data_IF_325307476246
#
_entry.id   IF_325307476246
#
_cell.length_a   1.000
_cell.length_b   1.000
_cell.length_c   1.000
_cell.angle_alpha   90.00
_cell.angle_beta   90.00
_cell.angle_gamma   90.00
#
_symmetry.space_group_name_H-M   'P 1'
#
loop_
_entity.id
_entity.type
_entity.pdbx_description
1 polymer ?
#
# COMPACT_ATOMS: atom_id res chain seq x y z
N UNK A 1 -28.47 8.73 0.79
CA UNK A 1 -28.24 9.37 -0.12
C UNK A 1 -28.28 8.51 -1.69
N UNK A 2 -28.66 8.88 -2.48
CA UNK A 2 -28.87 8.17 -3.69
C UNK A 2 -27.49 8.31 -4.39
N UNK A 3 -26.54 7.58 -5.12
CA UNK A 3 -25.13 8.09 -5.62
C UNK A 3 -25.28 8.51 -7.02
N UNK A 4 -24.65 9.58 -7.52
CA UNK A 4 -24.73 10.16 -8.47
C UNK A 4 -24.05 9.79 -9.34
N UNK A 5 -23.99 8.58 -10.23
CA UNK A 5 -23.05 8.43 -11.52
C UNK A 5 -22.18 9.15 -11.82
N UNK A 6 -23.01 10.27 -12.40
CA UNK A 6 -22.79 11.23 -13.41
C UNK A 6 -21.22 12.18 -12.46
N UNK A 7 -21.66 12.45 -11.63
CA UNK A 7 -20.93 13.88 -10.47
C UNK A 7 -19.32 12.36 -10.39
N UNK A 8 -19.49 11.32 -10.02
CA UNK A 8 -18.73 10.24 -9.57
C UNK A 8 -17.61 10.27 -10.96
N UNK A 9 -18.16 9.79 -12.59
CA UNK A 9 -17.52 9.71 -13.22
C UNK A 9 -16.71 11.05 -14.11
N UNK A 10 -17.42 12.09 -13.63
CA UNK A 10 -17.04 13.05 -13.91
C UNK A 10 -15.42 13.51 -13.66
N UNK A 11 -15.33 12.79 -12.55
CA UNK A 11 -13.92 13.09 -11.55
C UNK A 11 -13.25 12.46 -12.32
N UNK A 12 -12.88 11.59 -13.40
CA UNK A 12 -11.88 10.89 -13.54
C UNK A 12 -12.24 10.95 -15.26
N UNK A 13 -11.04 10.12 -15.96
CA UNK A 13 -10.92 10.55 -17.06
C UNK A 13 -9.98 8.99 -17.70
N UNK A 14 -9.83 8.88 -19.44
CA UNK A 14 -9.34 7.82 -19.81
C UNK A 14 -9.70 6.66 -19.37
N UNK A 15 -8.72 5.24 -19.89
CA UNK A 15 -9.54 3.91 -19.64
C UNK A 15 -9.87 4.04 -18.39
N UNK A 16 -9.25 4.77 -16.87
CA UNK A 16 -10.06 4.16 -15.70
C UNK A 16 -11.33 4.62 -15.30
N UNK A 17 -12.38 5.99 -15.89
CA UNK A 17 -13.36 6.02 -16.15
C UNK A 17 -13.91 5.06 -16.69
N UNK A 18 -13.41 4.17 -17.60
CA UNK A 18 -14.28 3.28 -18.01
C UNK A 18 -14.07 2.07 -17.63
N UNK A 19 -13.14 1.55 -16.38
CA UNK A 19 -12.85 0.45 -15.52
C UNK A 19 -13.69 0.55 -14.63
N UNK A 20 -14.13 1.51 -13.74
CA UNK A 20 -14.70 2.47 -12.82
C UNK A 20 -16.13 1.81 -13.00
N UNK A 21 -16.51 2.83 -14.03
CA UNK A 21 -18.03 2.35 -14.70
C UNK A 21 -18.34 0.80 -15.03
N UNK A 22 -17.49 0.32 -15.23
CA UNK A 22 -17.68 -1.10 -15.54
C UNK A 22 -18.07 -1.98 -14.80
N UNK A 23 -16.92 -1.69 -13.53
CA UNK A 23 -16.97 -2.15 -11.78
C UNK A 23 -18.37 -1.52 -11.36
N UNK A 24 -18.90 -0.60 -11.29
CA UNK A 24 -20.38 -0.19 -10.93
C UNK A 24 -21.05 -0.90 -11.31
N UNK A 25 -21.73 -1.04 -12.93
CA UNK A 25 -22.14 -1.43 -13.52
C UNK A 25 -22.32 -2.93 -13.76
N UNK A 26 -20.93 -3.59 -12.94
CA UNK A 26 -21.60 -5.27 -12.81
C UNK A 26 -21.75 -5.84 -11.11
N UNK A 27 -21.33 -4.82 -10.23
CA UNK A 27 -21.56 -5.04 -9.08
C UNK A 27 -22.33 -4.01 -7.94
N UNK A 28 -23.08 -3.84 -8.83
CA UNK A 28 -24.41 -2.94 -8.35
C UNK A 28 -25.78 -3.90 -8.04
N UNK A 29 -26.17 -3.77 -7.36
CA UNK A 29 -27.50 -4.75 -6.87
C UNK A 29 -28.46 -3.88 -7.00
N UNK A 30 -28.94 -2.57 -7.25
CA UNK A 30 -29.64 -1.41 -8.30
C UNK A 30 -29.44 -1.60 -9.84
N UNK A 31 -31.18 -2.36 -10.27
CA UNK A 31 -30.83 -2.33 -11.52
C UNK A 31 -31.10 -1.16 -11.94
N UNK A 32 -31.47 -0.29 -12.08
CA UNK A 32 -31.80 1.36 -12.50
C UNK A 32 -30.20 1.75 -12.31
N UNK A 33 -29.44 1.82 -11.55
CA UNK A 33 -27.76 2.57 -11.55
C UNK A 33 -27.08 1.49 -12.75
N UNK A 34 -27.36 -0.04 -12.32
CA UNK A 34 -26.84 -0.65 -13.16
C UNK A 34 -27.13 -0.76 -14.42
N UNK A 35 -28.18 -0.20 -14.60
CA UNK A 35 -28.49 0.16 -16.54
C UNK A 35 -27.84 1.30 -17.02
N UNK A 36 -28.09 2.47 -15.99
CA UNK A 36 -27.42 3.45 -16.90
C UNK A 36 -25.66 3.47 -16.66
N UNK A 37 -25.10 2.98 -15.72
CA UNK A 37 -24.12 2.81 -15.91
C UNK A 37 -23.19 1.90 -16.79
N UNK A 38 -24.43 0.50 -17.57
CA UNK A 38 -23.70 -0.21 -18.51
C UNK A 38 -23.67 0.68 -19.85
N UNK A 39 -25.14 2.00 -19.83
CA UNK A 39 -25.60 2.97 -21.23
C UNK A 39 -24.19 3.58 -21.19
N UNK A 40 -24.27 4.38 -20.17
CA UNK A 40 -22.84 5.38 -20.32
C UNK A 40 -21.41 4.64 -20.48
N UNK A 41 -21.34 3.25 -20.10
CA UNK A 41 -20.01 2.56 -20.46
C UNK A 41 -19.82 2.28 -22.28
N UNK A 42 -20.78 2.02 -22.34
CA UNK A 42 -21.02 1.74 -23.74
C UNK A 42 -21.04 3.00 -24.43
N UNK A 43 -21.44 3.87 -24.36
CA UNK A 43 -21.05 5.69 -24.58
C UNK A 43 -19.84 5.80 -24.53
N UNK A 44 -18.91 5.76 -23.74
CA UNK A 44 -17.66 6.17 -23.49
C UNK A 44 -16.94 5.12 -24.26
N UNK A 45 -17.42 4.14 -24.66
CA UNK A 45 -16.25 3.21 -25.51
C UNK A 45 -16.32 3.27 -26.60
N UNK A 46 -17.43 3.70 -27.24
CA UNK A 46 -17.83 4.18 -28.64
C UNK A 46 -16.84 5.41 -29.09
N UNK A 47 -16.17 6.12 -28.08
CA UNK A 47 -15.34 7.19 -28.15
C UNK A 47 -14.15 6.90 -28.42
N UNK A 48 -13.76 5.33 -27.93
CA UNK A 48 -12.32 4.64 -27.94
C UNK A 48 -12.31 3.87 -28.73
N UNK A 49 -10.82 3.16 -29.20
CA UNK A 49 -11.44 1.80 -30.36
C UNK A 49 -10.83 0.79 -29.65
N UNK A 50 -11.45 0.35 -28.28
CA UNK A 50 -11.18 -1.18 -27.48
C UNK A 50 -12.63 -1.95 -28.02
N UNK A 51 -12.52 -2.60 -29.12
CA UNK A 51 -13.66 -3.43 -29.07
C UNK A 51 -13.43 -4.43 -28.51
N UNK A 52 -12.72 -4.97 -28.06
CA UNK A 52 -12.79 -6.43 -27.36
C UNK A 52 -13.46 -5.82 -25.68
N UNK A 53 -13.01 -4.82 -25.20
CA UNK A 53 -13.85 -4.28 -23.63
C UNK A 53 -15.01 -4.09 -24.05
N UNK A 54 -15.45 -3.40 -25.53
CA UNK A 54 -17.12 -3.50 -25.76
C UNK A 54 -17.37 -4.80 -25.85
N UNK A 55 -16.91 -5.81 -26.34
CA UNK A 55 -18.19 -7.07 -26.27
C UNK A 55 -18.13 -7.34 -25.23
N UNK A 56 -17.02 -7.48 -24.69
CA UNK A 56 -17.11 -8.39 -22.86
C UNK A 56 -18.21 -7.41 -22.36
N UNK A 57 -18.04 -6.02 -22.38
CA UNK A 57 -19.24 -5.21 -21.58
C UNK A 57 -20.84 -5.86 -22.33
N UNK A 58 -20.74 -5.61 -23.38
CA UNK A 58 -22.27 -6.26 -23.53
C UNK A 58 -22.49 -7.42 -23.86
N UNK A 59 -21.57 -8.59 -23.43
CA UNK A 59 -21.97 -9.74 -23.16
C UNK A 59 -22.18 -9.95 -21.35
N UNK A 60 -21.82 -9.16 -21.05
CA UNK A 60 -22.24 -8.60 -19.26
C UNK A 60 -23.65 -8.40 -18.95
N UNK A 61 -23.53 -6.78 -19.46
CA UNK A 61 -25.29 -6.28 -20.06
C UNK A 61 -26.32 -7.39 -20.29
N UNK A 62 -25.86 -7.77 -21.65
CA UNK A 62 -26.80 -9.05 -21.58
C UNK A 62 -27.23 -10.07 -21.08
N UNK A 63 -25.96 -10.68 -20.23
CA UNK A 63 -25.96 -11.41 -19.33
C UNK A 63 -26.96 -11.46 -18.02
N UNK A 64 -26.86 -9.92 -17.84
CA UNK A 64 -28.20 -9.34 -16.39
C UNK A 64 -29.11 -8.84 -16.83
N UNK A 65 -29.48 -8.12 -18.31
CA UNK A 65 -30.49 -7.70 -18.41
C UNK A 65 -31.30 -8.26 -19.94
N UNK A 66 -30.47 -9.63 -20.41
CA UNK A 66 -31.27 -9.89 -21.03
C UNK A 66 -30.90 -9.44 -22.71
N UNK A 67 -30.54 -10.26 -24.30
CA UNK A 67 -30.12 -9.87 -25.30
C UNK A 67 -31.05 -8.83 -25.84
N UNK A 68 -32.25 -8.61 -25.58
CA UNK A 68 -32.76 -7.74 -26.73
C UNK A 68 -32.85 -6.22 -25.72
N UNK A 69 -31.90 -5.88 -24.80
CA UNK A 69 -31.63 -4.42 -24.21
C UNK A 69 -30.56 -3.90 -24.75
N UNK A 70 -29.34 -4.28 -25.19
CA UNK A 70 -28.04 -4.66 -25.67
C UNK A 70 -27.80 -4.61 -26.84
N UNK A 71 -27.93 -4.07 -27.70
CA UNK A 71 -27.98 -5.00 -29.53
C UNK A 71 -26.27 -4.94 -29.39
N UNK A 72 -25.69 -5.30 -30.37
CA UNK A 72 -24.55 -5.45 -30.86
C UNK A 72 -24.12 -4.31 -32.08
N UNK A 73 -23.43 -3.41 -32.28
CA UNK A 73 -23.27 -2.86 -33.16
C UNK A 73 -21.96 -3.18 -34.05
N UNK A 74 -22.40 -4.83 -35.02
CA UNK A 74 -21.66 -4.80 -36.53
C UNK A 74 -20.53 -3.66 -36.69
N UNK A 75 -21.11 -3.01 -37.27
CA UNK A 75 -20.35 -1.79 -38.10
C UNK A 75 -19.96 -0.88 -37.66
N UNK A 76 -20.08 -0.72 -36.10
CA UNK A 76 -19.41 0.25 -35.39
C UNK A 76 -17.85 -0.88 -35.38
N UNK A 77 -18.13 -1.88 -35.00
CA UNK A 77 -16.48 -2.70 -34.59
C UNK A 77 -15.74 -2.91 -35.91
N UNK A 78 -16.51 -3.40 -37.24
CA UNK A 78 -15.39 -3.24 -38.12
C UNK A 78 -15.12 -1.82 -38.51
N UNK A 79 -15.38 -0.81 -38.38
CA UNK A 79 -15.15 0.03 -38.82
C UNK A 79 -14.04 0.67 -37.86
N UNK A 80 -14.08 0.24 -36.60
CA UNK A 80 -12.44 0.53 -35.36
C UNK A 80 -11.84 -0.36 -35.76
N UNK A 81 -11.96 -1.37 -36.39
CA UNK A 81 -10.86 -2.45 -36.39
C UNK A 81 -9.68 -2.11 -37.90
N UNK A 82 -10.67 -1.72 -38.72
CA UNK A 82 -10.14 -0.95 -40.12
C UNK A 82 -9.25 0.25 -39.52
N UNK A 83 -9.71 1.13 -38.64
CA UNK A 83 -9.45 2.13 -38.68
C UNK A 83 -7.82 2.14 -37.80
N UNK A 84 -8.22 1.15 -36.93
CA UNK A 84 -7.05 0.73 -36.20
C UNK A 84 -5.77 0.26 -36.42
N UNK A 85 -5.92 -1.02 -37.72
CA UNK A 85 -5.57 -1.30 -38.99
C UNK A 85 -4.41 -0.24 -39.81
N UNK A 86 -5.26 0.46 -39.99
CA UNK A 86 -4.72 1.95 -41.32
C UNK A 86 -4.07 2.97 -39.95
N UNK A 87 -4.39 3.17 -39.08
CA UNK A 87 -3.80 3.68 -37.91
C UNK A 87 -1.97 2.90 -37.45
N UNK A 88 -2.07 2.17 -37.20
CA UNK A 88 -1.15 1.47 -36.73
C UNK A 88 -0.24 1.08 -38.36
N UNK A 89 -0.33 1.08 -39.49
CA UNK A 89 0.31 1.04 -40.47
C UNK A 89 0.94 2.35 -40.96
N UNK A 90 0.47 3.33 -40.50
CA UNK A 90 0.67 5.15 -40.73
C UNK A 90 2.18 4.95 -39.69
N UNK A 91 1.66 4.80 -38.55
CA UNK A 91 2.76 4.77 -37.46
C UNK A 91 4.10 3.87 -37.59
N UNK A 92 4.14 2.76 -38.28
CA UNK A 92 4.89 1.85 -38.11
C UNK A 92 5.74 2.56 -39.36
N UNK A 93 5.26 3.26 -40.66
CA UNK A 93 5.83 3.51 -41.43
C UNK A 93 6.09 5.15 -41.17
N UNK A 94 5.89 5.70 -40.26
CA UNK A 94 6.70 6.59 -39.44
C UNK A 94 7.67 6.69 -39.11
N UNK A 95 7.43 5.55 -37.89
CA UNK A 95 8.69 4.75 -37.44
C UNK A 95 9.86 4.48 -38.09
N UNK A 96 10.05 3.67 -39.17
CA UNK A 96 10.59 3.15 -40.13
C UNK A 96 11.32 4.51 -40.62
N UNK A 97 11.05 5.39 -41.22
CA UNK A 97 11.67 6.95 -41.90
C UNK A 97 12.06 7.34 -40.74
N UNK A 98 11.87 7.74 -39.05
CA UNK A 98 11.94 8.20 -38.46
C UNK A 98 13.46 7.82 -38.09
N UNK A 99 13.29 6.28 -37.68
CA UNK A 99 14.60 5.34 -37.80
C UNK A 99 16.10 5.43 -38.56
N UNK A 100 15.58 5.27 -40.08
CA UNK A 100 16.40 5.88 -40.96
C UNK A 100 16.95 7.10 -41.02
N UNK A 101 16.33 8.28 -40.48
CA UNK A 101 16.44 9.51 -40.26
C UNK A 101 17.87 9.98 -38.95
N UNK A 102 17.84 9.13 -38.26
CA UNK A 102 18.04 8.79 -36.84
C UNK A 102 18.35 9.73 -36.01
N UNK A 103 17.10 10.95 -35.80
CA UNK A 103 16.91 12.16 -34.61
C UNK A 103 16.25 11.32 -33.65
N UNK A 104 16.81 11.46 -32.87
CA UNK A 104 16.19 10.54 -31.22
C UNK A 104 15.34 10.86 -30.76
N UNK A 105 15.45 12.61 -31.02
CA UNK A 105 13.75 13.23 -30.11
C UNK A 105 12.38 12.46 -30.75
N UNK A 106 12.48 12.72 -32.41
CA UNK A 106 11.41 12.63 -33.20
C UNK A 106 11.33 10.57 -33.07
N UNK A 107 11.75 9.87 -33.04
CA UNK A 107 12.02 8.44 -32.59
C UNK A 107 11.17 8.21 -31.34
N UNK A 108 11.66 9.42 -29.83
CA UNK A 108 11.22 9.10 -28.36
C UNK A 108 9.57 9.30 -29.12
N UNK A 109 9.49 10.70 -29.78
CA UNK A 109 8.09 11.10 -29.51
C UNK A 109 7.06 10.34 -29.93
N UNK A 110 7.28 9.44 -31.65
CA UNK A 110 6.61 9.00 -32.18
C UNK A 110 6.58 7.25 -31.73
N UNK A 111 7.03 6.90 -30.91
CA UNK A 111 7.18 5.42 -30.16
C UNK A 111 6.09 6.07 -28.59
N UNK A 112 5.99 7.82 -28.41
CA UNK A 112 4.88 8.12 -27.11
C UNK A 112 3.39 7.95 -27.82
N UNK A 113 3.26 8.59 -29.17
CA UNK A 113 2.18 8.23 -29.81
C UNK A 113 1.63 7.47 -29.98
N UNK A 114 2.68 6.32 -30.46
CA UNK A 114 2.72 4.79 -31.00
C UNK A 114 1.59 4.10 -29.51
N UNK A 115 2.70 4.56 -28.37
CA UNK A 115 2.16 3.62 -27.12
C UNK A 115 0.62 4.20 -26.73
N UNK A 116 0.33 5.83 -27.11
CA UNK A 116 -1.04 6.62 -26.56
C UNK A 116 -2.13 5.54 -27.44
N UNK A 117 -1.92 4.85 -28.87
CA UNK A 117 -2.64 5.17 -29.54
C UNK A 117 -3.14 3.12 -29.31
N UNK A 118 -2.34 2.57 -28.74
CA UNK A 118 -2.07 1.07 -27.94
C UNK A 118 -2.70 1.16 -26.73
N UNK A 119 -3.16 2.50 -26.02
CA UNK A 119 -3.77 2.46 -25.16
C UNK A 119 -5.44 2.47 -25.10
N UNK A 120 -5.77 3.29 -26.34
CA UNK A 120 -6.63 3.56 -26.58
C UNK A 120 -7.76 2.32 -27.51
N UNK A 121 -6.99 1.73 -27.78
CA UNK A 121 -7.47 0.23 -28.51
C UNK A 121 -7.62 -0.96 -27.38
N UNK A 122 -7.05 -0.66 -26.35
CA UNK A 122 -6.84 -1.17 -25.24
C UNK A 122 -5.42 -2.43 -24.99
N UNK A 123 -5.05 -2.53 -25.88
CA UNK A 123 -3.60 -3.17 -26.10
C UNK A 123 -2.30 -2.74 -25.15
N UNK A 124 -2.86 -2.51 -23.79
CA UNK A 124 -1.70 -2.51 -22.53
C UNK A 124 -0.42 -2.52 -22.18
N UNK A 125 -0.54 -4.24 -23.22
CA UNK A 125 1.12 -4.57 -22.79
C UNK A 125 1.48 -4.57 -24.34
N UNK A 126 1.17 -4.27 -25.26
CA UNK A 126 1.94 -3.34 -26.43
C UNK A 126 2.13 -2.16 -26.37
N UNK A 127 1.35 -1.29 -25.87
CA UNK A 127 2.08 -0.20 -24.99
C UNK A 127 3.09 0.03 -23.90
N UNK A 128 2.74 -1.00 -23.21
CA UNK A 128 4.49 -1.11 -22.27
C UNK A 128 5.43 -1.06 -22.84
N UNK A 129 5.56 -1.95 -23.78
CA UNK A 129 6.90 -2.34 -25.09
C UNK A 129 7.13 -1.19 -25.77
N UNK A 130 5.89 -0.45 -26.50
CA UNK A 130 6.07 0.67 -26.83
C UNK A 130 7.27 1.80 -26.06
N UNK A 131 6.51 2.13 -25.37
CA UNK A 131 7.33 2.72 -24.11
C UNK A 131 8.71 2.54 -23.76
N UNK A 132 8.42 1.47 -23.58
CA UNK A 132 9.88 0.61 -23.32
C UNK A 132 11.20 0.85 -24.58
N UNK A 133 10.61 0.99 -25.65
CA UNK A 133 11.73 1.58 -26.29
C UNK A 133 12.26 2.71 -26.43
N UNK A 134 11.62 3.57 -25.48
CA UNK A 134 12.17 5.09 -25.41
C UNK A 134 13.23 5.04 -24.55
N UNK A 135 13.59 4.05 -24.07
CA UNK A 135 14.80 3.61 -23.06
C UNK A 135 15.69 4.05 -23.47
N UNK A 136 16.34 3.57 -24.86
CA UNK A 136 17.50 4.11 -25.66
C UNK A 136 17.61 5.66 -26.52
N UNK A 137 16.56 6.42 -26.67
CA UNK A 137 16.27 7.54 -27.29
C UNK A 137 16.17 8.50 -25.79
N UNK A 138 16.50 8.80 -25.18
CA UNK A 138 16.41 9.03 -23.62
C UNK A 138 17.92 9.77 -23.26
N UNK A 139 17.66 11.03 -23.35
CA UNK A 139 18.88 12.48 -23.23
C UNK A 139 18.69 12.63 -21.76
N UNK A 140 17.29 12.85 -21.62
CA UNK A 140 17.45 13.27 -19.63
C UNK A 140 16.65 12.20 -18.75
N UNK A 141 16.98 13.24 -17.47
CA UNK A 141 15.95 12.38 -16.49
C UNK A 141 14.60 12.60 -16.54
N UNK A 142 14.45 14.15 -17.24
CA UNK A 142 13.17 14.21 -17.38
C UNK A 142 11.87 12.98 -18.09
N UNK A 143 12.86 13.00 -19.37
CA UNK A 143 12.32 12.25 -20.08
C UNK A 143 11.93 10.74 -19.85
N UNK A 144 13.13 10.24 -18.81
CA UNK A 144 12.75 8.95 -18.44
C UNK A 144 11.74 8.79 -17.68
N UNK A 145 11.69 10.13 -16.64
CA UNK A 145 10.32 10.11 -15.97
C UNK A 145 8.99 10.22 -16.34
N UNK A 146 8.85 10.28 -17.28
CA UNK A 146 7.91 10.68 -18.46
C UNK A 146 7.50 9.29 -18.88
N UNK A 147 8.24 8.66 -19.56
CA UNK A 147 8.11 7.30 -19.80
C UNK A 147 7.47 6.17 -19.14
N UNK A 148 8.81 6.52 -18.23
CA UNK A 148 8.72 5.62 -16.77
C UNK A 148 6.99 5.86 -16.27
N UNK A 149 6.33 6.70 -16.23
CA UNK A 149 5.05 7.03 -15.46
C UNK A 149 3.99 6.85 -16.50
N UNK A 150 4.12 6.70 -17.82
CA UNK A 150 3.06 6.39 -18.48
C UNK A 150 3.18 4.81 -18.58
N UNK A 151 4.61 3.85 -18.43
CA UNK A 151 4.79 2.86 -18.35
C UNK A 151 3.78 2.42 -16.65
N UNK A 152 3.77 2.73 -15.83
CA UNK A 152 3.34 2.41 -14.44
C UNK A 152 2.02 2.35 -14.62
N UNK A 153 1.49 3.75 -15.15
CA UNK A 153 -0.25 3.80 -15.39
C UNK A 153 -0.87 2.53 -16.09
N UNK A 154 -0.04 2.43 -17.52
CA UNK A 154 -0.43 0.91 -18.05
C UNK A 154 -0.32 -0.31 -17.65
N UNK A 155 0.45 -0.34 -16.53
CA UNK A 155 0.64 -1.16 -15.70
C UNK A 155 -0.12 -1.74 -14.53
N UNK A 156 -0.95 -0.26 -14.04
CA UNK A 156 -1.58 -0.25 -12.93
C UNK A 156 -3.24 -0.78 -13.62
N UNK A 157 -3.62 -0.47 -14.83
CA UNK A 157 -4.82 -0.36 -15.59
C UNK A 157 -4.86 -1.82 -16.30
N UNK A 158 -3.58 -2.82 -16.39
CA UNK A 158 -3.54 -3.48 -16.58
C UNK A 158 -3.73 -5.00 -15.52
N UNK A 159 -3.75 -4.19 -14.18
CA UNK A 159 -3.56 -5.18 -12.90
C UNK A 159 -1.84 -5.80 -12.97
N UNK A 160 -1.41 -5.56 -13.26
CA UNK A 160 0.18 -5.89 -13.47
C UNK A 160 0.87 -5.28 -11.90
N UNK A 161 0.39 -6.22 -10.37
CA UNK A 161 1.66 -5.35 -10.21
C UNK A 161 2.85 -5.46 -9.89
N UNK A 162 3.49 -6.23 -9.90
CA UNK A 162 5.17 -6.13 -10.20
C UNK A 162 5.49 -5.41 -11.25
N UNK A 163 4.94 -5.02 -12.41
CA UNK A 163 5.51 -4.05 -13.24
C UNK A 163 5.41 -2.57 -12.72
N UNK A 164 4.20 -2.47 -11.88
CA UNK A 164 3.74 -1.17 -11.27
C UNK A 164 4.80 -0.91 -10.07
N UNK A 165 4.97 -1.65 -9.59
CA UNK A 165 5.86 -1.20 -8.51
C UNK A 165 7.42 -1.13 -8.70
N UNK A 166 8.01 -2.12 -9.73
CA UNK A 166 9.13 -2.03 -10.04
C UNK A 166 9.30 -0.56 -11.32
N UNK A 167 8.27 -0.28 -11.80
CA UNK A 167 8.15 1.47 -12.61
C UNK A 167 8.01 2.21 -11.63
N UNK A 168 7.30 2.57 -10.68
CA UNK A 168 7.19 3.57 -9.30
C UNK A 168 8.56 3.65 -8.32
N UNK A 169 9.05 2.10 -7.93
CA UNK A 169 10.38 1.95 -7.35
C UNK A 169 11.23 2.87 -7.99
N UNK A 170 11.47 3.00 -9.48
CA UNK A 170 12.62 3.48 -10.09
C UNK A 170 12.03 4.98 -10.61
N UNK A 171 11.21 5.31 -10.83
CA UNK A 171 11.00 7.03 -10.68
C UNK A 171 10.66 7.45 -9.09
N UNK A 172 10.30 6.55 -7.85
CA UNK A 172 10.95 7.07 -6.70
C UNK A 172 12.30 7.85 -6.46
N UNK A 173 13.23 6.73 -7.79
CA UNK A 173 14.83 6.76 -6.93
C UNK A 173 15.19 7.88 -8.37
N UNK A 174 14.62 7.99 -9.22
CA UNK A 174 15.22 9.17 -10.09
C UNK A 174 14.89 10.74 -9.60
N UNK A 175 13.61 10.66 -8.74
CA UNK A 175 12.80 11.49 -8.16
C UNK A 175 14.05 12.55 -6.67
N UNK A 176 14.40 11.19 -6.23
CA UNK A 176 15.58 10.91 -5.18
C UNK A 176 16.75 12.29 -5.59
N UNK A 177 17.52 11.31 -6.70
CA UNK A 177 18.55 11.78 -7.36
C UNK A 177 18.35 12.86 -7.68
N UNK A 178 17.44 13.52 -8.35
CA UNK A 178 17.15 15.24 -9.08
C UNK A 178 17.11 15.92 -7.40
N UNK A 179 16.35 15.87 -6.39
CA UNK A 179 16.43 16.60 -5.19
C UNK A 179 18.00 16.45 -4.87
N UNK A 180 18.63 15.75 -4.62
CA UNK A 180 19.74 15.81 -3.75
C UNK A 180 21.06 16.55 -4.70
N UNK A 181 21.28 16.78 -5.89
CA UNK A 181 21.71 17.04 -6.56
C UNK A 181 21.63 18.74 -6.69
N UNK A 182 20.23 19.34 -6.07
CA UNK A 182 20.44 20.36 -5.84
C UNK A 182 20.68 21.30 -4.56
N UNK A 183 20.71 19.85 -3.84
CA UNK A 183 21.35 20.68 -2.47
C UNK A 183 22.61 20.75 -2.14
N UNK A 184 23.93 20.29 -3.08
CA UNK A 184 25.31 20.17 -2.94
C UNK A 184 26.16 21.46 -3.22
N UNK A 185 25.23 22.30 -3.94
CA UNK A 185 25.72 23.67 -5.04
C UNK A 185 25.96 24.66 -3.64
N UNK A 186 25.88 25.03 -2.62
CA UNK A 186 26.08 25.88 -1.76
C UNK A 186 27.44 26.15 -1.26
N UNK A 187 28.52 25.89 -2.06
CA UNK A 187 29.60 26.56 -1.77
C UNK A 187 30.86 26.42 -2.82
N UNK A 188 30.90 27.81 -3.81
CA UNK A 188 31.88 28.36 -4.40
C UNK A 188 31.60 28.07 -5.97
N UNK A 189 31.94 29.66 -6.67
CA UNK A 189 32.21 30.52 -7.76
C UNK A 189 31.33 30.17 -8.62
N UNK A 190 31.22 31.89 -8.86
CA UNK A 190 30.57 32.14 -9.84
C UNK A 190 31.03 31.79 -11.92
N UNK A 191 30.31 31.95 -12.58
CA UNK A 191 30.45 31.78 -14.02
C UNK A 191 30.14 30.07 -14.38
N UNK A 192 28.69 30.00 -14.86
CA UNK A 192 28.01 29.48 -15.47
C UNK A 192 26.72 29.61 -15.84
N UNK A 193 26.45 30.24 -16.61
CA UNK A 193 25.03 30.28 -17.32
C UNK A 193 23.80 29.05 -16.67
N UNK A 194 22.99 29.87 -15.87
CA UNK A 194 21.51 29.29 -15.58
C UNK A 194 21.00 28.12 -16.36
N UNK A 195 21.05 27.29 -15.95
CA UNK A 195 19.96 25.84 -15.95
C UNK A 195 19.54 25.55 -14.40
N UNK A 196 18.93 26.59 -14.14
CA UNK A 196 18.51 26.23 -12.26
C UNK A 196 17.51 25.36 -12.65
N UNK A 197 17.37 24.32 -12.89
CA UNK A 197 16.42 22.76 -12.74
C UNK A 197 15.86 22.79 -11.46
N UNK A 198 14.88 23.62 -11.38
CA UNK A 198 13.74 23.43 -10.32
C UNK A 198 13.07 22.13 -10.84
N UNK A 199 12.72 21.05 -9.96
CA UNK A 199 11.65 19.61 -10.41
C UNK A 199 10.44 20.39 -10.94
N UNK A 200 10.82 19.91 -12.44
CA UNK A 200 8.78 20.99 -12.75
C UNK A 200 7.83 20.29 -12.37
N UNK A 201 7.21 20.72 -12.23
CA UNK A 201 5.29 20.59 -11.62
C UNK A 201 4.81 19.23 -12.17
N UNK A 202 5.44 18.87 -13.45
CA UNK A 202 5.10 17.24 -13.81
C UNK A 202 6.15 16.31 -13.46
N UNK A 203 7.35 16.66 -12.95
CA UNK A 203 8.10 15.65 -12.04
C UNK A 203 7.99 15.46 -10.20
N UNK A 204 7.33 16.62 -10.04
CA UNK A 204 6.70 16.16 -8.53
C UNK A 204 5.43 15.73 -8.56
N UNK A 205 4.87 15.49 -9.62
CA UNK A 205 3.39 14.95 -9.53
C UNK A 205 3.62 13.51 -10.08
N UNK A 206 4.37 13.30 -11.00
CA UNK A 206 5.14 11.52 -11.12
C UNK A 206 5.69 11.15 -9.95
N UNK A 207 6.11 11.97 -9.27
CA UNK A 207 6.83 11.43 -7.65
C UNK A 207 5.95 11.16 -6.38
N UNK A 208 4.68 12.40 -6.60
CA UNK A 208 3.59 12.21 -5.89
C UNK A 208 2.66 10.77 -6.06
N UNK A 209 2.50 10.35 -7.69
CA UNK A 209 1.94 9.34 -8.42
C UNK A 209 2.62 8.33 -8.16
N UNK A 210 4.07 7.84 -8.02
CA UNK A 210 4.44 6.75 -7.63
C UNK A 210 4.39 6.28 -6.17
N UNK A 211 3.76 7.15 -5.27
CA UNK A 211 3.79 6.71 -3.55
C UNK A 211 1.96 6.56 -4.09
N UNK A 212 1.60 7.22 -4.80
CA UNK A 212 -0.20 6.57 -4.85
C UNK A 212 -0.01 5.33 -5.37
N UNK A 213 1.05 5.07 -6.37
CA UNK A 213 0.76 3.41 -6.82
C UNK A 213 1.11 2.67 -5.92
N UNK A 214 2.25 2.80 -5.27
CA UNK A 214 3.26 2.17 -4.12
C UNK A 214 1.69 1.70 -3.10
N UNK A 215 1.28 2.51 -2.53
CA UNK A 215 0.43 2.27 -1.87
C UNK A 215 -0.68 1.69 -2.04
N UNK A 216 -1.39 1.59 -3.43
CA UNK A 216 -2.35 1.02 -3.70
C UNK A 216 -2.24 -0.59 -4.15
N UNK A 217 -0.79 -0.92 -4.57
CA UNK A 217 -0.75 -2.15 -4.93
C UNK A 217 -0.20 -2.72 -3.11
N UNK A 218 0.27 -2.02 -2.52
CA UNK A 218 0.69 -2.42 -0.60
C UNK A 218 -0.86 -2.75 -0.28
N UNK A 219 -2.27 -1.86 -0.26
CA UNK A 219 -3.61 -2.25 -0.01
C UNK A 219 -3.89 -3.88 -0.86
N UNK A 220 -3.76 -3.73 -2.53
CA UNK A 220 -3.92 -5.30 -2.63
C UNK A 220 -3.32 -6.48 -2.49
N UNK A 221 -2.25 -6.24 -1.79
CA UNK A 221 -1.59 -7.10 -1.48
C UNK A 221 -2.07 -7.76 -0.06
N UNK A 222 -2.85 -6.32 0.62
CA UNK A 222 -3.18 -6.68 2.06
C UNK A 222 -2.19 -6.31 3.27
N UNK A 223 -1.43 -5.77 2.55
CA UNK A 223 -0.49 -5.26 3.52
C UNK A 223 -0.68 -3.45 3.97
N UNK A 224 -1.92 -3.81 4.92
CA UNK A 224 -2.45 -2.17 4.91
C UNK A 224 -1.63 -1.11 5.87
N UNK A 225 -0.62 -1.42 7.05
CA UNK A 225 0.52 -0.77 7.41
C UNK A 225 1.17 -0.08 6.40
N UNK A 226 1.66 -0.78 5.52
CA UNK A 226 2.80 -0.26 4.37
C UNK A 226 2.25 0.57 3.76
N UNK A 227 0.89 0.36 2.85
CA UNK A 227 -0.08 1.37 2.55
C UNK A 227 0.04 2.56 2.91
N UNK A 228 -0.28 2.28 4.26
CA UNK A 228 -0.47 3.86 5.10
C UNK A 228 0.75 4.37 4.48
N UNK A 229 1.44 4.06 5.29
CA UNK A 229 3.10 4.59 5.17
C UNK A 229 3.44 5.54 3.80
N UNK A 230 2.69 4.45 2.74
CA UNK A 230 3.07 5.37 1.36
C UNK A 230 2.51 6.26 0.96
N UNK A 231 0.71 6.49 1.16
CA UNK A 231 -0.57 7.13 1.14
C UNK A 231 0.02 8.64 1.76
N UNK A 232 0.72 8.43 3.11
CA UNK A 232 1.02 9.71 3.96
C UNK A 232 2.24 10.43 3.20
N UNK A 233 2.70 9.94 2.46
CA UNK A 233 3.87 10.19 1.96
C UNK A 233 3.51 11.59 0.49
N UNK A 234 1.97 10.86 -0.34
CA UNK A 234 1.71 11.59 -1.44
C UNK A 234 1.31 12.63 -0.95
N UNK A 235 1.58 14.06 -1.86
CA UNK A 235 1.26 15.33 -1.14
C UNK A 235 0.18 15.84 -1.91
N UNK A 236 -0.20 16.58 -2.37
CA UNK A 236 -1.48 17.92 -2.99
C UNK A 236 -0.71 17.43 -4.31
N UNK A 237 0.60 17.60 -4.32
CA UNK A 237 0.85 17.83 -5.81
C UNK A 237 1.07 16.49 -6.57
N UNK A 238 0.06 15.27 -6.66
CA UNK A 238 -0.60 14.70 -7.47
C UNK A 238 -1.56 15.09 -8.13
N UNK A 239 -2.06 16.46 -7.65
CA UNK A 239 -3.41 17.25 -8.31
C UNK A 239 -3.21 17.77 -9.46
N UNK A 240 -1.71 18.24 -9.43
CA UNK A 240 -0.98 19.09 -10.73
C UNK A 240 -1.12 17.81 -11.81
N UNK A 241 -0.96 16.59 -12.02
CA UNK A 241 -0.52 15.63 -12.89
C UNK A 241 -1.84 15.39 -13.74
N UNK A 242 -2.80 15.56 -14.79
CA UNK A 242 -3.94 15.29 -16.11
C UNK A 242 -3.46 13.71 -15.83
N UNK A 243 -2.43 13.27 -16.26
CA UNK A 243 -2.39 11.58 -16.66
C UNK A 243 -2.19 11.26 -15.51
N UNK A 244 -1.65 10.88 -14.18
CA UNK A 244 -2.22 9.87 -13.31
C UNK A 244 -3.65 10.56 -12.08
N UNK A 245 -4.13 11.60 -12.66
CA UNK A 245 -5.83 11.62 -12.25
C UNK A 245 -6.39 10.58 -12.59
N UNK A 246 -6.13 10.25 -14.10
CA UNK A 246 -6.87 8.76 -14.74
C UNK A 246 -7.17 7.49 -13.68
N UNK A 247 -5.78 7.53 -12.92
CA UNK A 247 -5.91 6.41 -12.40
C UNK A 247 -6.38 5.91 -10.85
N UNK A 248 -5.86 7.18 -10.10
CA UNK A 248 -5.98 7.49 -8.68
C UNK A 248 -6.32 8.89 -8.40
N UNK A 249 -7.42 9.13 -7.93
CA UNK A 249 -7.28 10.86 -7.26
C UNK A 249 -7.01 10.99 -6.03
N UNK A 250 -6.97 12.15 -5.80
CA UNK A 250 -6.53 12.86 -4.40
C UNK A 250 -7.43 12.30 -3.33
N UNK A 251 -8.48 12.34 -3.50
CA UNK A 251 -10.01 11.97 -2.92
C UNK A 251 -10.11 10.52 -2.53
N UNK A 252 -9.43 9.79 -3.59
CA UNK A 252 -8.72 8.03 -3.12
C UNK A 252 -8.07 7.85 -2.29
N UNK A 253 -6.63 8.78 -2.45
CA UNK A 253 -5.51 9.03 -1.68
C UNK A 253 -5.86 9.14 0.37
N UNK A 254 -6.69 10.04 -0.03
CA UNK A 254 -7.36 10.69 1.23
C UNK A 254 -8.13 9.79 1.68
N UNK A 255 -8.93 9.21 1.03
CA UNK A 255 -10.04 7.64 1.72
C UNK A 255 -9.03 6.61 2.12
N UNK A 256 -8.74 6.31 0.81
CA UNK A 256 -7.61 4.75 1.52
C UNK A 256 -6.49 4.70 2.28
N UNK A 257 -5.84 6.15 2.09
CA UNK A 257 -4.58 6.30 3.56
C UNK A 257 -5.58 6.53 4.75
N UNK A 258 -6.69 7.43 4.72
CA UNK A 258 -7.26 7.59 6.22
C UNK A 258 -7.41 5.78 6.67
N UNK A 259 -8.39 5.15 6.17
CA UNK A 259 -8.89 3.97 6.30
C UNK A 259 -7.64 2.88 6.37
N UNK A 260 -6.60 2.79 5.65
CA UNK A 260 -5.57 2.37 6.16
C UNK A 260 -5.02 2.96 7.45
N UNK A 261 -4.75 4.00 7.36
CA UNK A 261 -4.21 4.68 9.11
C UNK A 261 -4.93 4.08 9.94
N UNK A 262 -6.62 4.75 10.17
CA UNK A 262 -7.33 3.59 11.08
C UNK A 262 -7.23 2.57 11.77
N UNK A 263 -6.80 1.30 10.54
CA UNK A 263 -6.62 -0.40 10.75
C UNK A 263 -5.78 -0.45 11.74
N UNK A 264 -4.54 0.45 10.87
CA UNK A 264 -3.13 0.06 11.30
C UNK A 264 -2.33 0.63 12.40
N UNK A 265 -2.56 1.44 12.55
CA UNK A 265 -1.56 2.95 13.67
C UNK A 265 -2.36 3.13 14.71
N UNK A 266 -1.35 3.15 15.69
CA UNK A 266 -1.51 3.52 17.54
C UNK A 266 -2.18 4.97 17.15
N UNK A 267 -2.92 5.09 18.44
CA UNK A 267 -3.71 6.80 18.35
C UNK A 267 -2.74 7.76 18.64
N UNK A 268 -1.47 7.57 19.08
CA UNK A 268 -0.17 8.12 19.09
C UNK A 268 0.53 8.79 17.27
N UNK A 269 0.35 7.20 16.65
CA UNK A 269 0.72 7.55 15.61
C UNK A 269 0.09 8.51 14.84
N UNK A 270 -1.37 7.95 14.96
CA UNK A 270 -2.50 8.95 14.23
C UNK A 270 -1.61 10.43 14.31
N UNK A 271 -1.87 10.75 15.89
CA UNK A 271 -1.96 12.31 15.90
C UNK A 271 -0.41 12.75 15.26
N UNK A 272 0.48 11.91 15.68
CA UNK A 272 1.94 12.39 14.43
C UNK A 272 1.98 12.17 13.36
N UNK A 273 1.50 11.00 13.16
CA UNK A 273 1.69 11.49 11.37
C UNK A 273 0.78 11.42 10.40
N UNK A 274 -0.63 11.44 11.10
CA UNK A 274 -1.85 11.85 10.23
C UNK A 274 -2.11 13.23 10.38
N UNK A 275 -2.20 13.62 11.62
CA UNK A 275 -2.84 15.33 11.80
C UNK A 275 -1.85 15.92 11.96
N UNK A 276 -0.77 15.98 12.87
CA UNK A 276 0.21 16.81 12.56
C UNK A 276 1.15 16.73 11.45
N UNK A 277 1.36 15.98 10.39
CA UNK A 277 1.95 15.95 9.61
C UNK A 277 1.74 17.01 8.16
N UNK A 278 2.49 17.60 7.86
CA UNK A 278 1.69 18.53 6.86
C UNK A 278 1.28 18.02 5.69
N UNK A 279 2.44 17.16 5.09
CA UNK A 279 1.87 16.76 3.49
C UNK A 279 0.52 15.85 3.60
N UNK A 280 0.25 15.10 4.58
CA UNK A 280 -1.37 14.32 4.53
C UNK A 280 -2.20 15.15 5.27
N UNK A 281 -2.10 16.58 6.21
CA UNK A 281 -2.72 17.11 6.66
C UNK A 281 -3.39 18.11 5.69
N UNK A 282 -2.85 18.70 4.74
CA UNK A 282 -3.38 19.23 3.09
C UNK A 282 -4.16 18.76 2.38
N UNK A 283 -4.15 17.21 2.11
CA UNK A 283 -4.90 16.28 1.64
C UNK A 283 -6.15 16.27 2.78
N UNK A 284 -6.03 15.61 3.57
CA UNK A 284 -6.88 16.24 4.52
C UNK A 284 -7.77 17.26 4.66
N UNK A 285 -7.34 18.40 4.32
CA UNK A 285 -7.96 20.13 4.65
C UNK A 285 -9.17 19.72 3.28
N UNK A 286 -8.70 18.92 2.13
CA UNK A 286 -9.71 19.04 0.84
C UNK A 286 -10.64 18.30 1.18
N UNK A 287 -10.38 16.99 2.32
CA UNK A 287 -11.53 16.31 2.00
C UNK A 287 -12.19 16.02 3.77
N UNK A 288 -12.75 17.28 4.31
CA UNK A 288 -13.44 17.57 5.52
C UNK A 288 -13.71 16.21 5.97
N UNK A 289 -14.62 15.56 5.40
CA UNK A 289 -15.45 14.21 5.86
C UNK A 289 -14.50 12.89 6.14
N UNK A 290 -13.44 13.05 5.60
CA UNK A 290 -12.61 12.07 5.99
C UNK A 290 -11.60 12.47 7.18
N UNK A 291 -11.58 14.04 7.29
CA UNK A 291 -10.38 14.20 8.87
C UNK A 291 -11.50 13.80 9.72
N UNK A 292 -12.92 14.60 9.76
CA UNK A 292 -14.11 14.16 11.11
C UNK A 292 -13.95 12.66 10.84
N UNK A 293 -13.73 11.75 10.32
CA UNK A 293 -14.16 10.66 10.69
C UNK A 293 -12.81 9.97 11.50
N UNK A 294 -11.27 10.53 10.82
CA UNK A 294 -10.25 10.18 11.61
C UNK A 294 -10.25 10.69 13.40
N UNK A 295 -10.64 11.94 13.30
CA UNK A 295 -10.65 13.63 14.53
C UNK A 295 -11.63 12.04 15.13
N UNK A 296 -12.90 11.89 14.84
CA UNK A 296 -13.77 11.15 16.10
C UNK A 296 -13.19 9.75 16.35
N UNK A 297 -12.60 9.09 15.81
CA UNK A 297 -11.74 8.09 16.19
C UNK A 297 -10.87 8.66 17.18
N UNK A 298 -10.03 9.47 16.46
CA UNK A 298 -8.69 9.88 17.79
C UNK A 298 -9.46 10.63 19.08
N UNK A 299 -10.60 11.20 19.13
CA UNK A 299 -11.35 12.16 20.14
C UNK A 299 -12.29 10.69 21.51
N UNK A 300 -11.86 9.27 20.63
CA UNK A 300 -12.66 8.31 21.02
C UNK A 300 -14.18 8.18 21.22
N UNK A 301 -14.82 9.35 20.28
CA UNK A 301 -16.26 9.20 19.65
C UNK A 301 -16.31 8.74 18.74
N UNK A 302 -16.56 6.86 19.05
CA UNK A 302 -16.23 5.53 18.34
C UNK A 302 -17.80 5.64 17.68
N UNK A 303 -18.99 5.98 18.48
CA UNK A 303 -20.40 5.73 17.39
C UNK A 303 -20.52 6.71 16.52
N UNK A 304 -19.88 8.09 16.69
CA UNK A 304 -19.76 9.25 15.40
C UNK A 304 -19.49 8.77 14.33
N UNK A 305 -17.93 8.32 14.69
CA UNK A 305 -17.19 7.70 13.81
C UNK A 305 -17.25 6.08 13.17
N UNK A 306 -18.05 5.13 13.93
CA UNK A 306 -18.60 4.33 12.91
C UNK A 306 -20.09 4.79 11.75
N UNK A 307 -20.61 5.67 12.42
CA UNK A 307 -22.02 6.19 11.40
C UNK A 307 -21.13 6.98 10.24
N UNK A 308 -19.77 7.58 10.69
CA UNK A 308 -19.07 8.48 9.14
C UNK A 308 -18.47 7.23 8.32
N UNK A 309 -17.93 5.86 8.75
CA UNK A 309 -17.52 4.88 8.72
C UNK A 309 -18.79 4.09 7.34
N UNK A 310 -19.91 4.28 8.27
CA UNK A 310 -21.39 3.46 7.04
C UNK A 310 -21.80 4.45 5.91
N UNK A 311 -21.46 5.51 6.35
CA UNK A 311 -21.92 6.90 4.67
C UNK A 311 -21.06 6.11 3.94
N UNK A 312 -19.60 6.24 4.20
CA UNK A 312 -19.01 5.39 3.10
C UNK A 312 -19.04 4.57 2.24
N UNK A 313 -19.76 3.24 3.30
CA UNK A 313 -19.76 1.81 2.55
C UNK A 313 -20.17 1.78 1.47
N UNK A 314 -21.60 2.23 0.80
CA UNK A 314 -22.10 2.49 -0.40
C UNK A 314 -20.97 2.81 -1.27
N UNK A 315 -20.11 4.01 -1.22
CA UNK A 315 -19.40 4.24 -2.33
C UNK A 315 -18.35 3.68 -2.31
N UNK A 316 -17.68 3.00 -1.46
CA UNK A 316 -16.52 2.04 -1.26
C UNK A 316 -16.80 0.95 -1.89
N UNK A 317 -17.63 0.49 -1.75
CA UNK A 317 -18.23 -1.29 -2.62
C UNK A 317 -18.31 -0.91 -3.90
N UNK A 318 -18.36 0.69 -4.15
CA UNK A 318 -18.58 0.60 -5.97
C UNK A 318 -17.30 1.35 -6.00
N UNK A 319 -16.41 1.15 -5.49
CA UNK A 319 -14.75 1.70 -5.89
C UNK A 319 -13.73 0.46 -6.19
N UNK A 320 -13.18 0.14 -7.50
CA UNK A 320 -12.61 -0.64 -7.76
C UNK A 320 -11.11 -1.33 -7.18
N UNK A 321 -11.03 -0.16 -6.45
CA UNK A 321 -9.67 -0.91 -5.48
C UNK A 321 -10.04 -0.67 -3.80
N UNK A 322 -10.94 -0.54 -3.26
CA UNK A 322 -11.62 -0.31 -2.21
C UNK A 322 -12.68 -1.27 -1.96
N UNK A 323 -13.45 -2.23 -2.82
CA UNK A 323 -14.68 -3.15 -2.75
C UNK A 323 -13.91 -4.20 -2.25
N UNK A 324 -13.16 -4.91 -2.81
CA UNK A 324 -12.40 -6.11 -2.20
C UNK A 324 -11.61 -6.66 -0.79
N UNK A 325 -11.15 -4.77 -0.55
CA UNK A 325 -10.99 -4.88 0.72
C UNK A 325 -11.28 -4.11 1.62
N UNK A 326 -12.20 -3.50 2.26
CA UNK A 326 -13.26 -2.61 2.41
C UNK A 326 -14.16 -3.27 3.94
N UNK A 327 -14.64 -4.62 3.86
CA UNK A 327 -14.86 -5.58 4.38
C UNK A 327 -13.75 -5.94 5.55
N UNK A 328 -12.62 -6.16 5.86
CA UNK A 328 -11.43 -6.42 6.08
C UNK A 328 -10.71 -5.23 6.57
N UNK A 329 -10.73 -4.53 6.00
CA UNK A 329 -10.17 -2.92 6.42
C UNK A 329 -11.10 -2.52 8.10
N UNK A 330 -12.60 -2.53 7.74
CA UNK A 330 -13.28 -2.17 8.36
C UNK A 330 -13.31 -2.99 9.71
N UNK A 331 -13.36 -4.10 9.72
CA UNK A 331 -13.31 -5.21 10.67
C UNK A 331 -11.82 -5.50 11.30
N UNK A 332 -10.71 -4.27 10.37
CA UNK A 332 -9.53 -4.12 11.32
C UNK A 332 -10.06 -2.76 12.22
N UNK A 333 -10.28 -1.88 11.61
CA UNK A 333 -10.57 -0.60 12.75
C UNK A 333 -11.70 -1.52 13.47
N UNK A 334 -12.59 -2.11 13.49
CA UNK A 334 -13.45 -2.59 14.64
C UNK A 334 -12.57 -3.34 15.56
N UNK A 335 -11.67 -4.26 15.23
CA UNK A 335 -10.90 -5.15 16.25
C UNK A 335 -9.98 -4.12 17.10
N UNK A 336 -9.37 -3.21 16.12
CA UNK A 336 -8.81 -1.94 17.00
C UNK A 336 -9.22 -1.22 17.76
N UNK A 337 -10.53 -0.56 17.45
CA UNK A 337 -11.38 -0.02 18.51
C UNK A 337 -11.92 -0.72 19.73
N UNK A 338 -11.88 -1.92 19.61
CA UNK A 338 -12.01 -2.67 20.56
C UNK A 338 -11.00 -2.69 22.06
N UNK A 339 -10.16 -2.96 21.29
CA UNK A 339 -8.77 -2.81 22.04
C UNK A 339 -8.12 -1.68 22.72
N UNK A 340 -8.60 -0.67 21.83
CA UNK A 340 -8.62 0.24 22.12
C UNK A 340 -9.52 1.06 23.71
N UNK A 341 -10.72 0.73 23.33
CA UNK A 341 -11.49 1.30 24.32
C UNK A 341 -11.21 0.19 25.83
N UNK A 342 -11.11 -1.04 25.42
CA UNK A 342 -10.91 -1.87 26.89
C UNK A 342 -9.24 -2.02 27.65
N UNK A 343 -8.69 -0.99 26.92
CA UNK A 343 -6.84 -0.85 27.14
C UNK A 343 -7.02 -0.30 28.48
N UNK A 344 -7.60 0.77 28.73
CA UNK A 344 -7.76 1.79 30.27
C UNK A 344 -8.66 0.97 31.28
N UNK A 345 -8.77 -0.19 31.14
CA UNK A 345 -9.96 -0.57 31.98
C UNK A 345 -9.54 -2.10 32.27
N UNK A 346 -10.40 -2.59 33.63
CA UNK A 346 -9.98 -4.03 34.55
C UNK A 346 -10.75 -4.72 34.09
N UNK A 347 -11.92 -4.18 34.22
CA UNK A 347 -13.68 -4.53 33.96
C UNK A 347 -14.48 -3.52 33.31
N UNK A 348 -15.25 -4.14 32.59
CA UNK A 348 -16.31 -3.49 31.62
C UNK A 348 -17.42 -4.43 31.24
N UNK A 349 -18.17 -3.85 31.63
CA UNK A 349 -19.58 -4.57 31.46
C UNK A 349 -19.81 -4.71 29.79
N UNK A 350 -20.22 -5.92 29.31
CA UNK A 350 -20.53 -5.65 27.51
C UNK A 350 -21.67 -4.47 27.21
N UNK A 351 -22.48 -4.74 27.82
CA UNK A 351 -23.70 -3.87 27.51
C UNK A 351 -23.38 -2.21 26.99
N UNK A 352 -22.22 -2.12 28.09
CA UNK A 352 -22.00 -0.15 28.16
C UNK A 352 -21.01 -0.16 27.01
N UNK A 353 -20.24 -1.01 26.97
CA UNK A 353 -19.86 -1.28 25.82
C UNK A 353 -20.41 -1.67 24.44
N UNK A 354 -20.95 -2.45 24.17
CA UNK A 354 -21.98 -2.29 22.94
C UNK A 354 -22.42 -1.46 22.41
N UNK A 355 -23.34 -0.30 23.74
CA UNK A 355 -24.32 1.14 23.34
C UNK A 355 -22.51 2.04 22.95
N UNK A 356 -21.69 2.06 23.34
CA UNK A 356 -20.70 2.82 22.74
C UNK A 356 -19.87 2.51 21.72
N UNK A 357 -19.87 1.22 20.72
CA UNK A 357 -19.91 0.70 19.93
C UNK A 357 -21.02 0.46 18.62
N UNK A 358 -22.26 0.92 19.01
CA UNK A 358 -23.37 0.74 18.40
C UNK A 358 -23.59 -0.88 17.74
N UNK A 359 -23.56 -1.94 18.71
CA UNK A 359 -23.84 -3.20 18.37
C UNK A 359 -24.41 -4.05 19.29
N UNK A 360 -25.24 -5.04 18.63
CA UNK A 360 -25.57 -6.15 19.43
C UNK A 360 -24.49 -6.59 21.12
N UNK A 361 -25.11 -7.08 21.89
CA UNK A 361 -23.88 -7.71 23.01
C UNK A 361 -23.45 -8.89 22.72
N UNK A 362 -24.49 -10.08 22.08
CA UNK A 362 -23.99 -11.23 21.22
C UNK A 362 -22.82 -11.35 20.48
N UNK A 363 -23.04 -9.94 19.51
CA UNK A 363 -22.08 -9.91 18.38
C UNK A 363 -20.47 -9.61 19.07
N UNK A 364 -21.00 -8.78 20.36
CA UNK A 364 -19.87 -7.83 20.58
C UNK A 364 -19.46 -9.63 21.68
N UNK A 365 -19.99 -10.11 22.23
CA UNK A 365 -18.86 -11.35 22.56
C UNK A 365 -18.25 -11.87 22.03
N UNK A 366 -19.06 -12.31 20.75
CA UNK A 366 -18.41 -13.08 19.97
C UNK A 366 -16.93 -12.74 19.40
N UNK A 367 -17.03 -11.20 19.29
CA UNK A 367 -15.85 -10.80 18.12
C UNK A 367 -14.73 -10.84 19.25
N UNK A 368 -15.52 -10.20 20.84
CA UNK A 368 -14.45 -10.49 21.83
C UNK A 368 -13.83 -11.54 22.17
N UNK A 369 -14.17 -12.99 22.01
CA UNK A 369 -13.85 -14.39 21.91
C UNK A 369 -12.91 -14.85 20.76
N UNK A 370 -13.18 -14.41 19.81
CA UNK A 370 -12.66 -14.36 18.40
C UNK A 370 -11.31 -13.50 18.86
N UNK A 371 -11.26 -12.20 19.23
CA UNK A 371 -9.47 -11.49 19.31
C UNK A 371 -9.06 -12.04 20.40
N UNK A 372 -9.76 -12.46 21.80
CA UNK A 372 -9.54 -13.25 22.70
C UNK A 372 -8.27 -14.17 22.09
N UNK A 373 -9.44 -15.47 21.37
CA UNK A 373 -8.18 -16.90 20.93
C UNK A 373 -7.22 -16.29 19.76
N UNK A 374 -7.16 -15.31 19.12
CA UNK A 374 -6.22 -14.99 18.12
C UNK A 374 -4.76 -14.08 19.19
N UNK A 375 -4.78 -13.86 20.62
CA UNK A 375 -4.26 -13.45 20.77
C UNK A 375 -4.05 -11.51 21.18
N UNK A 376 -5.08 -11.21 20.31
CA UNK A 376 -4.61 -9.84 20.62
C UNK A 376 -5.67 -8.82 21.39
N UNK A 377 -6.51 -9.41 22.39
CA UNK A 377 -7.16 -8.89 23.62
C UNK A 377 -6.73 -9.95 24.93
N UNK A 378 -5.98 -9.02 25.48
CA UNK A 378 -5.50 -9.97 27.06
C UNK A 378 -6.83 -9.89 27.94
N UNK A 379 -7.53 -10.29 27.83
CA UNK A 379 -9.45 -10.75 28.51
C UNK A 379 -9.63 -11.98 29.13
N UNK A 380 -10.54 -11.84 29.64
CA UNK A 380 -11.30 -12.79 29.87
C UNK A 380 -12.72 -12.35 29.82
N UNK A 381 -13.92 -13.39 29.63
CA UNK A 381 -15.20 -13.10 29.25
C UNK A 381 -15.91 -13.68 30.33
N UNK A 382 -17.15 -13.25 31.11
CA UNK A 382 -17.61 -13.76 31.97
C UNK A 382 -19.16 -13.51 31.27
N UNK A 383 -19.99 -14.47 30.64
CA UNK A 383 -21.14 -14.98 29.89
C UNK A 383 -22.19 -14.63 30.83
N UNK A 384 -22.00 -15.27 32.26
CA UNK A 384 -22.69 -15.08 32.80
C UNK A 384 -23.64 -13.28 33.17
N UNK A 385 -22.29 -13.18 33.69
CA UNK A 385 -22.58 -11.67 33.95
C UNK A 385 -22.56 -10.18 32.86
N UNK A 386 -22.17 -10.47 31.83
CA UNK A 386 -21.84 -9.62 30.98
C UNK A 386 -20.38 -8.95 30.65
N UNK A 387 -19.66 -9.60 31.44
CA UNK A 387 -18.66 -8.45 31.87
C UNK A 387 -16.90 -9.01 31.24
N UNK A 388 -16.21 -8.28 30.79
CA UNK A 388 -15.08 -8.39 29.96
C UNK A 388 -14.12 -8.01 31.44
N UNK A 389 -13.31 -8.68 31.93
CA UNK A 389 -12.51 -8.95 32.77
C UNK A 389 -10.78 -8.71 32.38
N UNK A 390 -9.90 -7.80 32.35
CA UNK A 390 -8.44 -8.09 31.92
C UNK A 390 -7.91 -9.12 32.50
N UNK A 391 -6.79 -9.89 32.06
CA UNK A 391 -6.16 -10.68 32.36
C UNK A 391 -4.45 -10.55 32.98
N UNK A 392 -4.45 -9.10 32.77
CA UNK A 392 -3.35 -8.72 33.49
C UNK A 392 -2.97 -8.85 34.56
N UNK A 393 -2.09 -9.60 34.73
CA UNK A 393 -1.58 -9.91 35.96
C UNK A 393 -0.44 -8.33 36.77
N UNK A 394 -0.53 -8.36 38.16
CA UNK A 394 0.15 -7.27 38.26
C UNK A 394 1.21 -7.33 38.21
N UNK A 395 2.25 -6.42 37.51
CA UNK A 395 3.83 -6.44 37.02
C UNK A 395 4.93 -6.25 38.40
N UNK A 396 3.97 -5.94 39.61
CA UNK A 396 4.75 -6.26 41.03
C UNK A 396 4.69 -7.62 41.35
N UNK A 397 3.90 -7.99 41.02
CA UNK A 397 3.84 -9.52 41.33
C UNK A 397 4.65 -10.56 40.75
N UNK A 398 4.78 -10.01 39.49
CA UNK A 398 5.66 -10.59 38.32
C UNK A 398 7.09 -10.51 38.67
N UNK A 399 7.39 -9.41 38.91
CA UNK A 399 8.79 -8.73 39.02
C UNK A 399 9.26 -9.37 40.16
N UNK A 400 8.47 -9.64 41.87
CA UNK A 400 8.81 -10.38 42.81
C UNK A 400 9.22 -11.65 42.10
N UNK A 401 8.41 -12.45 41.58
CA UNK A 401 8.79 -13.53 41.07
C UNK A 401 9.70 -14.08 40.47
N UNK A 402 10.43 -13.16 39.75
CA UNK A 402 11.56 -13.10 38.86
C UNK A 402 12.43 -12.93 39.62
N UNK A 403 12.40 -11.93 40.58
CA UNK A 403 13.83 -11.93 41.49
C UNK A 403 13.62 -12.65 42.27
N UNK A 404 12.57 -13.51 43.24
CA UNK A 404 12.90 -14.71 44.14
C UNK A 404 13.49 -15.82 43.29
N UNK A 405 13.08 -16.64 42.15
CA UNK A 405 13.39 -17.49 41.14
C UNK A 405 15.09 -16.82 40.76
N UNK A 406 15.28 -15.55 40.62
CA UNK A 406 16.63 -15.79 39.94
C UNK A 406 17.56 -15.45 41.62
N UNK A 407 16.89 -15.24 42.53
CA UNK A 407 17.70 -15.23 44.08
C UNK A 407 17.77 -16.86 44.27
N UNK A 408 17.31 -18.16 44.21
CA UNK A 408 16.74 -19.22 44.16
C UNK A 408 17.84 -19.67 43.25
N UNK A 409 18.06 -19.41 42.22
CA UNK A 409 19.17 -19.96 41.35
C UNK A 409 20.41 -19.24 41.66
N UNK A 410 20.65 -17.73 41.83
CA UNK A 410 21.98 -17.51 42.80
C UNK A 410 22.43 -18.28 43.91
N UNK A 411 21.74 -18.54 44.83
CA UNK A 411 21.76 -19.33 45.68
C UNK A 411 22.21 -20.89 45.31
N UNK A 412 21.68 -21.23 44.88
CA UNK A 412 22.36 -23.19 44.03
C UNK A 412 23.45 -22.78 43.14
N UNK A 413 23.74 -21.96 42.68
CA UNK A 413 24.88 -21.72 42.03
C UNK A 413 26.06 -21.18 43.31
N UNK A 414 25.96 -20.18 43.90
CA UNK A 414 26.34 -20.15 45.42
C UNK A 414 26.94 -21.68 45.97
N UNK A 415 26.00 -22.67 46.26
CA UNK A 415 26.30 -23.67 47.14
C UNK A 415 27.05 -24.94 46.36
N UNK A 416 26.80 -24.90 44.62
CA UNK A 416 27.73 -25.53 43.57
C UNK A 416 29.35 -24.81 43.60
N UNK A 417 29.43 -23.93 44.03
CA UNK A 417 30.30 -23.23 43.88
C UNK A 417 31.07 -23.28 45.24
N UNK A 418 31.16 -23.16 46.03
CA UNK A 418 31.36 -23.67 47.21
C UNK A 418 31.67 -25.07 47.70
N UNK A 419 31.07 -26.15 47.16
CA UNK A 419 30.88 -27.52 47.18
C UNK A 419 31.97 -28.30 45.83
N UNK A 420 32.38 -27.21 44.96
CA UNK A 420 33.05 -27.53 43.86
C UNK A 420 34.84 -26.95 44.40
N UNK A 421 34.69 -25.74 45.29
CA UNK A 421 35.82 -25.23 46.18
C UNK A 421 36.64 -26.28 47.61
N UNK A 422 35.55 -26.91 48.35
CA UNK A 422 35.57 -27.86 49.03
C UNK A 422 36.17 -28.96 48.70
N UNK A 423 35.64 -29.44 47.65
CA UNK A 423 36.06 -30.69 46.92
C UNK A 423 37.80 -30.55 46.13
N UNK A 424 37.88 -29.47 45.49
CA UNK A 424 39.06 -29.04 45.65
C UNK A 424 40.38 -28.97 46.51
N UNK A 425 39.46 -28.47 47.73
CA UNK A 425 40.55 -28.12 48.88
C UNK A 425 40.90 -29.61 49.25
N UNK A 426 39.99 -31.09 49.64
CA UNK A 426 39.88 -31.72 50.13
C UNK A 426 40.89 -32.88 48.66
N UNK A 427 41.38 -32.72 47.83
CA UNK A 427 41.91 -33.36 46.69
C UNK A 427 40.95 -34.59 46.49
N UNK A 428 39.19 -34.24 46.69
CA UNK A 428 38.23 -35.36 45.46
C UNK A 428 38.04 -35.09 44.55
N UNK A 429 38.62 -34.14 43.60
CA UNK A 429 38.63 -34.43 42.12
C UNK A 429 39.75 -35.02 41.58
N UNK A 430 39.21 -35.47 41.51
CA UNK A 430 40.52 -36.34 40.44
C UNK A 430 40.17 -35.53 38.54
N UNK A 431 40.86 -34.70 38.35
CA UNK A 431 40.89 -33.99 37.19
C UNK A 431 41.36 -35.51 36.28
N UNK A 432 40.20 -35.81 35.55
CA UNK A 432 40.40 -36.90 34.40
C UNK A 432 41.28 -36.05 32.86
N UNK A 433 42.29 -36.11 32.85
CA UNK A 433 43.25 -35.78 32.02
C UNK A 433 42.56 -35.70 30.76
N UNK A 434 42.45 -34.80 30.30
CA UNK A 434 41.72 -34.39 29.17
C UNK A 434 42.28 -35.84 27.51
N UNK A 435 41.86 -36.61 27.57
CA UNK A 435 41.82 -37.37 26.05
C UNK A 435 42.06 -35.94 25.37
N UNK A 436 43.29 -35.57 24.88
CA UNK A 436 43.81 -34.95 23.71
C UNK A 436 43.85 -35.77 22.14
N UNK A 437 42.39 -35.11 21.91
CA UNK A 437 41.82 -35.46 20.54
C UNK A 437 43.51 -34.81 19.75
N UNK A 438 44.59 -35.79 19.15
CA UNK A 438 45.43 -35.74 18.30
C UNK A 438 44.90 -35.51 17.06
N UNK A 439 44.60 -34.39 16.47
CA UNK A 439 44.00 -34.13 15.03
C UNK A 439 44.96 -34.58 14.29
N UNK A 440 45.04 -35.86 13.39
CA UNK A 440 46.68 -36.21 12.48
C UNK A 440 46.13 -35.61 11.24
N UNK A 441 46.64 -34.04 11.32
CA UNK A 441 46.87 -33.45 9.49
C UNK A 441 47.48 -34.09 8.91
N UNK A 442 47.81 -34.68 8.04
CA UNK A 442 48.20 -35.14 6.83
C UNK A 442 48.88 -33.81 6.00
N UNK A 443 50.28 -34.24 5.68
CA UNK A 443 51.48 -32.87 5.28
C UNK A 443 50.47 -32.78 4.01
N UNK A 444 50.70 -31.59 3.71
CA UNK A 444 50.58 -30.68 2.37
C UNK A 444 51.29 -29.77 2.25
N UNK A 445 52.37 -28.89 1.78
CA UNK A 445 52.65 -27.84 1.96
C UNK A 445 52.21 -26.50 1.38
N UNK A 446 52.50 -25.70 2.14
CA UNK A 446 52.28 -24.10 1.06
C UNK A 446 52.62 -22.94 2.05
N UNK A 447 53.38 -21.97 2.25
CA UNK A 447 53.59 -21.51 2.47
C UNK A 447 52.71 -20.21 2.61
N UNK A 448 52.59 -19.10 3.60
CA UNK A 448 52.72 -17.58 3.95
C UNK A 448 52.06 -16.89 4.72
N UNK A 449 52.24 -15.80 5.10
CA UNK A 449 52.41 -14.97 6.49
C UNK A 449 50.99 -14.93 7.10
N UNK A 450 51.44 -14.31 8.46
CA UNK A 450 51.10 -13.16 9.24
C UNK A 450 49.76 -12.16 8.98
N UNK A 451 49.12 -12.63 10.08
CA UNK A 451 48.35 -11.38 11.33
C UNK A 451 47.44 -11.54 11.51
N UNK A 452 47.90 -11.65 12.97
CA UNK A 452 46.98 -11.28 13.66
C UNK A 452 45.76 -10.57 14.47
N UNK A 453 44.82 -11.08 14.33
CA UNK A 453 43.74 -9.99 15.42
C UNK A 453 42.67 -11.32 15.90
N UNK A 454 42.65 -11.31 17.46
CA UNK A 454 41.83 -11.99 18.54
C UNK A 454 40.31 -11.84 18.44
N UNK A 455 39.54 -12.83 17.92
CA UNK A 455 38.68 -12.84 18.01
C UNK A 455 37.62 -13.02 19.37
N UNK A 456 37.09 -12.03 19.97
CA UNK A 456 35.56 -12.66 20.76
C UNK A 456 34.80 -13.12 20.35
N UNK A 457 34.57 -14.18 20.83
CA UNK A 457 33.03 -14.51 19.97
C UNK A 457 32.44 -14.91 20.73
N UNK A 458 31.00 -14.15 20.47
CA UNK A 458 29.64 -14.06 20.40
C UNK A 458 29.22 -14.44 22.11
N UNK A 459 28.77 -13.55 22.55
CA UNK A 459 27.33 -13.71 23.20
C UNK A 459 26.16 -13.26 23.15
N UNK A 460 25.22 -13.54 22.80
CA UNK A 460 23.93 -13.61 22.30
C UNK A 460 22.95 -12.50 23.20
N UNK A 461 22.93 -11.15 22.64
CA UNK A 461 22.24 -10.43 22.97
C UNK A 461 20.46 -10.71 22.93
N UNK A 462 19.89 -10.77 24.67
CA UNK A 462 18.98 -10.66 24.75
C UNK A 462 18.44 -9.57 24.80
N UNK A 463 17.43 -8.48 24.16
CA UNK A 463 17.31 -7.31 24.14
C UNK A 463 16.39 -7.36 25.32
N UNK A 464 16.81 -6.95 26.93
CA UNK A 464 15.90 -6.42 27.71
C UNK A 464 15.79 -5.00 27.60
N UNK A 465 14.31 -4.54 27.32
CA UNK A 465 14.17 -2.97 27.60
C UNK A 465 13.63 -3.07 29.22
N UNK A 466 14.69 -1.74 28.89
CA UNK A 466 14.08 -1.08 30.69
C UNK A 466 13.72 0.13 30.65
N UNK A 467 12.64 0.92 30.63
CA UNK A 467 12.33 1.70 31.00
C UNK A 467 10.59 1.67 30.53
#
# INVERSE_FOLDING_TARGET
MSFNLEKYLSLYTGHSKIARCHHIAVNTLDEGLSRQAFTTCINLLKNTQNTDLYQDVLDKAQAKFGPDTFPIDVDWIGACEQRSKDSHARMEESLKKLKMAAIKENIRQANNELGALLVQEGDLQGAIRAYQQNKDYTGTTQHTIEFTGRMMVCAMDLGNWSSAVNSASKLRHLAKMTSTSSSSSSSSSSFSSSISSTPSATSKAWHAGAFATLGVVEMQRGNYRSAANWFLQTGVSLDSSEMFTDVVRLEDVALYGGLCCLATFERQELDDSVLRESNFREVLELYPKVREMIASFHESKYAAGFQCLSAFSESALLDIHLSKHYKKITNEIRNRVIQQYFRPYLSVSLQVMADALVTSVDDLENECARLINEDKLLARIDSHQKILKSKETDERTVTYQKVMATGDKFMKDMHIQLLSMSLTQHNFVHRTRGVSFSNKRGAGGGSRSSSSSSGFSGMSKQDGDFF
#
